data_IF_125779612718
#
_entry.id   IF_125779612718
#
_cell.length_a   1.000
_cell.length_b   1.000
_cell.length_c   1.000
_cell.angle_alpha   90.00
_cell.angle_beta   90.00
_cell.angle_gamma   90.00
#
_symmetry.space_group_name_H-M   'P 1'
#
loop_
_entity.id
_entity.type
_entity.pdbx_description
1 polymer ?
#
# COMPACT_ATOMS: atom_id res chain seq x y z
N UNK A 1 -45.46 -63.14 -49.16
CA UNK A 1 -44.17 -61.70 -48.77
C UNK A 1 -44.86 -60.94 -48.16
N UNK A 2 -44.73 -60.93 -47.02
CA UNK A 2 -44.93 -59.30 -45.83
C UNK A 2 -43.66 -58.55 -45.78
N UNK A 3 -44.47 -57.21 -45.83
CA UNK A 3 -43.48 -56.10 -46.15
C UNK A 3 -43.89 -55.28 -44.55
N UNK A 4 -42.86 -55.37 -43.78
CA UNK A 4 -43.04 -54.70 -42.40
C UNK A 4 -42.11 -53.45 -42.79
N UNK A 5 -42.69 -52.11 -42.07
CA UNK A 5 -42.15 -50.86 -42.23
C UNK A 5 -41.63 -50.54 -41.08
N UNK A 6 -40.33 -50.41 -41.08
CA UNK A 6 -39.79 -49.60 -40.20
C UNK A 6 -39.71 -48.36 -39.57
N UNK A 7 -40.72 -48.41 -38.62
CA UNK A 7 -40.47 -46.61 -38.09
C UNK A 7 -39.51 -46.05 -37.44
N UNK A 8 -38.73 -45.24 -37.87
CA UNK A 8 -37.43 -44.55 -37.14
C UNK A 8 -37.74 -43.66 -36.18
N UNK A 9 -38.36 -43.90 -35.02
CA UNK A 9 -38.37 -43.29 -33.94
C UNK A 9 -37.23 -42.26 -34.21
N UNK A 10 -37.21 -40.87 -34.38
CA UNK A 10 -36.58 -39.59 -33.92
C UNK A 10 -36.75 -39.11 -32.74
N UNK A 11 -35.82 -39.95 -31.19
CA UNK A 11 -35.89 -39.55 -30.05
C UNK A 11 -34.80 -37.99 -30.12
N UNK A 12 -35.48 -37.00 -30.54
CA UNK A 12 -34.83 -35.79 -30.60
C UNK A 12 -34.60 -35.17 -29.18
N UNK A 13 -33.44 -35.96 -28.29
CA UNK A 13 -33.38 -35.85 -27.02
C UNK A 13 -32.91 -34.12 -27.34
N UNK A 14 -33.37 -32.89 -26.58
CA UNK A 14 -33.61 -31.76 -26.58
C UNK A 14 -32.27 -31.46 -25.56
N UNK A 15 -30.70 -31.44 -25.64
CA UNK A 15 -30.02 -31.07 -24.60
C UNK A 15 -30.32 -29.27 -24.62
N UNK A 16 -31.18 -29.21 -23.23
CA UNK A 16 -31.07 -27.93 -22.78
C UNK A 16 -29.34 -27.83 -21.97
N UNK A 17 -28.91 -27.12 -23.10
CA UNK A 17 -27.02 -26.75 -22.27
C UNK A 17 -28.04 -24.82 -21.43
N UNK A 18 -28.18 -25.17 -19.98
CA UNK A 18 -27.91 -24.26 -19.40
C UNK A 18 -26.07 -23.84 -19.60
N UNK A 19 -26.26 -22.45 -20.04
CA UNK A 19 -25.14 -21.94 -20.37
C UNK A 19 -25.16 -21.11 -18.96
N UNK A 20 -25.03 -21.36 -17.67
CA UNK A 20 -25.10 -20.51 -16.53
C UNK A 20 -24.09 -20.00 -16.52
N UNK A 21 -24.45 -18.41 -17.56
CA UNK A 21 -23.05 -17.22 -17.34
C UNK A 21 -23.60 -16.89 -15.79
N UNK A 22 -21.67 -17.55 -15.04
CA UNK A 22 -21.82 -16.73 -14.00
C UNK A 22 -21.24 -15.16 -14.02
N UNK A 23 -22.34 -14.31 -14.17
CA UNK A 23 -22.18 -13.01 -14.35
C UNK A 23 -21.59 -12.59 -13.02
N UNK A 24 -20.25 -13.23 -13.01
CA UNK A 24 -19.35 -12.43 -11.64
C UNK A 24 -19.58 -10.47 -11.68
N UNK A 25 -20.43 -10.27 -10.81
CA UNK A 25 -20.64 -8.80 -10.89
C UNK A 25 -19.17 -8.51 -10.36
N UNK A 26 -18.39 -8.29 -11.14
CA UNK A 26 -17.07 -7.39 -10.82
C UNK A 26 -17.61 -6.39 -9.77
N UNK A 27 -17.74 -5.98 -8.94
CA UNK A 27 -18.30 -4.98 -7.59
C UNK A 27 -17.34 -3.70 -8.33
N UNK A 28 -18.17 -2.44 -8.79
CA UNK A 28 -17.03 -1.69 -9.99
C UNK A 28 -16.68 -0.87 -8.52
N UNK A 29 -15.54 -1.02 -8.37
CA UNK A 29 -14.89 0.56 -7.42
C UNK A 29 -15.09 1.61 -8.14
N UNK A 30 -16.15 1.84 -6.65
CA UNK A 30 -17.02 3.30 -7.18
C UNK A 30 -16.04 4.50 -7.08
N UNK A 31 -16.65 5.68 -7.78
CA UNK A 31 -16.39 7.03 -6.95
C UNK A 31 -16.03 7.18 -5.92
N UNK A 32 -17.37 7.54 -5.12
CA UNK A 32 -17.60 7.15 -3.64
C UNK A 32 -16.38 6.60 -3.03
N UNK A 33 -16.46 4.67 -2.95
CA UNK A 33 -15.22 4.61 -2.31
C UNK A 33 -13.98 4.90 -2.80
N UNK A 34 -13.61 4.93 -3.67
CA UNK A 34 -12.44 6.16 -4.22
C UNK A 34 -11.79 7.05 -3.47
N UNK A 35 -13.17 8.22 -3.37
CA UNK A 35 -12.81 8.88 -2.29
C UNK A 35 -12.51 8.75 -1.28
N UNK A 36 -13.50 7.59 -0.34
CA UNK A 36 -13.22 6.99 1.06
C UNK A 36 -11.56 7.02 1.46
N UNK A 37 -11.33 5.91 0.47
CA UNK A 37 -9.68 5.25 0.83
C UNK A 37 -8.99 7.02 -0.19
N UNK A 38 -9.44 7.26 -0.48
CA UNK A 38 -7.93 8.66 -0.66
C UNK A 38 -7.93 9.30 0.64
N UNK A 39 -9.25 9.59 1.35
CA UNK A 39 -9.56 10.30 2.56
C UNK A 39 -9.07 9.42 3.53
N UNK A 40 -9.42 8.73 3.76
CA UNK A 40 -8.35 7.57 5.06
C UNK A 40 -6.90 7.39 4.70
N UNK A 41 -6.38 7.55 3.60
CA UNK A 41 -4.88 7.35 3.51
C UNK A 41 -4.13 8.56 3.27
N UNK A 42 -5.35 9.86 3.58
CA UNK A 42 -4.52 11.09 3.31
C UNK A 42 -4.46 11.42 4.84
N UNK A 43 -5.26 10.72 5.78
CA UNK A 43 -5.70 11.17 7.23
C UNK A 43 -4.09 10.38 7.87
N UNK A 44 -4.23 8.69 7.09
CA UNK A 44 -2.93 8.43 7.37
C UNK A 44 -1.60 8.77 7.52
N UNK A 45 -1.24 9.64 5.79
CA UNK A 45 0.05 10.14 6.03
C UNK A 45 0.19 11.61 6.91
N UNK A 46 -1.12 12.41 6.95
CA UNK A 46 -1.13 13.35 7.85
C UNK A 46 -0.38 12.97 9.57
N UNK A 47 -1.02 11.84 9.82
CA UNK A 47 -0.84 11.37 10.83
C UNK A 47 0.68 10.75 11.29
N UNK A 48 1.52 10.32 10.28
CA UNK A 48 2.74 10.22 9.83
C UNK A 48 3.74 11.31 10.59
N UNK A 49 2.77 12.23 10.21
CA UNK A 49 3.91 13.73 9.95
C UNK A 49 3.68 14.51 11.59
N UNK A 50 3.20 14.25 12.01
CA UNK A 50 2.57 14.31 13.54
C UNK A 50 3.22 13.57 14.44
N UNK A 51 2.76 12.55 14.31
CA UNK A 51 3.49 11.18 15.30
C UNK A 51 4.93 11.40 15.12
N UNK A 52 6.11 11.32 14.10
CA UNK A 52 7.57 12.06 13.97
C UNK A 52 7.52 12.95 14.66
N UNK A 53 6.77 13.75 14.66
CA UNK A 53 7.52 14.70 15.47
C UNK A 53 7.26 15.32 17.06
N UNK A 54 6.36 14.20 17.08
CA UNK A 54 6.16 13.80 18.61
C UNK A 54 6.98 12.71 19.17
N UNK A 55 7.21 11.69 18.68
CA UNK A 55 7.24 10.19 19.03
C UNK A 55 9.17 10.04 18.64
N UNK A 56 9.71 10.95 17.72
CA UNK A 56 10.98 10.06 17.04
C UNK A 56 10.62 9.25 15.69
N UNK A 57 11.37 8.99 15.16
CA UNK A 57 11.70 7.70 14.34
C UNK A 57 10.97 6.13 14.91
N UNK A 58 10.59 6.31 16.19
CA UNK A 58 10.05 5.25 16.66
C UNK A 58 8.55 5.14 16.31
N UNK A 59 7.94 6.18 15.63
CA UNK A 59 6.67 6.13 14.77
C UNK A 59 6.88 5.37 13.72
N UNK A 60 7.50 5.76 13.25
CA UNK A 60 7.64 4.68 11.59
C UNK A 60 7.00 3.18 12.07
N UNK A 61 7.13 2.39 12.87
CA UNK A 61 6.55 1.13 13.33
C UNK A 61 5.49 1.55 13.63
N UNK A 62 4.44 2.55 13.82
CA UNK A 62 2.93 2.27 13.52
C UNK A 62 2.39 2.34 12.29
N UNK A 63 3.40 2.70 11.01
CA UNK A 63 2.89 3.18 10.37
C UNK A 63 3.11 1.77 9.22
N UNK A 64 4.47 1.47 9.22
CA UNK A 64 4.77 0.04 8.55
C UNK A 64 4.13 -1.18 8.43
N UNK A 65 3.84 -1.59 7.58
CA UNK A 65 2.73 -3.40 7.65
C UNK A 65 3.52 -3.99 8.25
N UNK A 66 3.00 -4.78 9.39
CA UNK A 66 3.14 -6.17 9.83
C UNK A 66 3.35 -7.55 8.96
N UNK A 67 4.22 -7.43 8.20
CA UNK A 67 4.08 -8.65 7.05
C UNK A 67 5.45 -8.96 6.66
N UNK A 68 5.62 -10.30 5.75
CA UNK A 68 6.89 -10.85 5.67
C UNK A 68 7.38 -10.12 4.45
N UNK A 69 5.95 -9.56 3.52
CA UNK A 69 6.11 -8.92 2.70
C UNK A 69 6.81 -7.50 2.39
N UNK A 70 6.47 -6.84 3.61
CA UNK A 70 7.74 -5.57 3.81
C UNK A 70 8.67 -5.15 3.11
N UNK A 71 8.81 -4.20 2.76
CA UNK A 71 10.35 -3.80 1.82
C UNK A 71 10.35 -2.27 1.88
N UNK A 72 11.45 -1.63 2.31
CA UNK A 72 11.70 -0.27 1.77
C UNK A 72 13.24 -0.29 1.16
N UNK A 73 13.27 0.55 0.21
CA UNK A 73 14.02 0.85 -0.50
C UNK A 73 14.39 2.44 -0.27
N UNK A 74 15.71 3.07 -0.52
CA UNK A 74 15.91 4.22 -0.67
C UNK A 74 17.70 4.31 -1.27
N UNK A 75 17.58 5.57 -2.05
CA UNK A 75 18.64 5.67 -3.36
C UNK A 75 19.38 4.96 -3.72
N UNK A 76 18.19 3.76 -4.48
CA UNK A 76 19.16 2.69 -5.15
C UNK A 76 19.54 1.31 -4.39
N UNK A 77 19.20 1.67 -2.96
CA UNK A 77 19.78 0.39 -2.36
C UNK A 77 18.16 -0.12 -1.54
N UNK A 78 18.54 -1.42 -0.97
CA UNK A 78 17.21 -1.99 -0.31
C UNK A 78 17.64 -1.69 1.36
N UNK A 79 17.01 -1.17 1.78
CA UNK A 79 17.58 -0.27 3.16
C UNK A 79 17.22 -1.79 3.94
N UNK A 80 15.63 -1.89 3.72
CA UNK A 80 14.68 -2.64 4.80
C UNK A 80 14.06 -4.23 3.95
N UNK A 81 14.71 -5.46 3.79
CA UNK A 81 14.46 -5.84 3.21
C UNK A 81 12.76 -6.60 3.72
N UNK A 82 12.68 -6.23 5.05
CA UNK A 82 11.89 -7.06 5.80
C UNK A 82 11.58 -6.39 6.66
N UNK A 83 9.84 -6.51 7.81
CA UNK A 83 9.77 -5.68 8.44
C UNK A 83 10.92 -5.78 9.66
N UNK A 84 11.14 -6.99 10.04
CA UNK A 84 11.77 -7.82 11.54
C UNK A 84 12.83 -6.81 11.47
N UNK A 85 14.07 -6.60 10.15
CA UNK A 85 15.06 -5.31 9.92
C UNK A 85 15.14 -4.17 10.21
N UNK A 86 13.71 -3.57 9.60
CA UNK A 86 13.20 -2.16 10.02
C UNK A 86 12.88 -2.34 11.54
N UNK A 87 12.06 -3.00 12.38
CA UNK A 87 12.19 -2.97 13.71
C UNK A 87 13.31 -3.02 14.22
N UNK A 88 14.55 -4.16 14.35
CA UNK A 88 15.84 -3.85 14.85
C UNK A 88 16.30 -2.63 14.78
N UNK A 89 16.25 -1.87 13.10
CA UNK A 89 16.95 -1.02 12.68
C UNK A 89 16.72 0.36 14.10
N UNK A 90 14.99 0.18 13.71
CA UNK A 90 14.28 1.83 13.82
C UNK A 90 14.76 1.80 15.45
N UNK A 91 14.33 0.49 16.33
CA UNK A 91 14.34 0.37 17.72
C UNK A 91 15.82 0.36 18.24
N UNK A 92 16.93 -0.28 17.39
CA UNK A 92 18.08 -0.45 18.12
C UNK A 92 19.33 0.58 17.72
N UNK A 93 19.45 1.24 16.47
CA UNK A 93 19.76 1.98 16.15
C UNK A 93 19.43 3.47 15.90
N UNK A 94 18.30 3.75 15.41
CA UNK A 94 18.14 5.17 14.47
C UNK A 94 17.59 5.65 15.63
N UNK A 95 16.82 5.61 16.84
CA UNK A 95 16.52 6.10 17.84
C UNK A 95 17.18 6.97 18.82
N UNK A 96 18.74 6.05 18.47
CA UNK A 96 19.45 6.75 19.38
C UNK A 96 20.25 7.80 18.29
N UNK A 97 20.54 7.69 17.03
CA UNK A 97 21.56 8.59 16.56
C UNK A 97 20.76 9.59 15.50
N UNK A 98 19.39 9.38 15.58
CA UNK A 98 18.58 10.96 15.07
C UNK A 98 17.23 10.26 16.24
N UNK A 99 17.57 11.26 17.10
CA UNK A 99 16.30 11.60 18.51
C UNK A 99 15.04 11.85 17.75
N UNK A 100 14.93 13.05 16.56
CA UNK A 100 13.94 14.04 16.20
C UNK A 100 14.20 13.93 14.70
N UNK A 101 12.95 14.05 14.55
CA UNK A 101 12.14 14.09 12.81
C UNK A 101 11.44 15.16 13.15
N UNK A 102 11.85 15.81 12.12
CA UNK A 102 10.42 17.46 11.12
C UNK A 102 10.37 16.70 10.31
N UNK A 103 9.22 16.40 9.54
CA UNK A 103 8.82 15.76 8.61
C UNK A 103 7.51 16.52 7.68
N UNK A 104 7.24 16.85 6.58
CA UNK A 104 6.60 17.81 5.76
C UNK A 104 6.14 17.25 4.37
N UNK A 105 4.86 16.99 3.61
CA UNK A 105 4.83 16.72 2.97
C UNK A 105 4.19 17.84 1.55
N UNK A 106 4.77 17.63 0.20
CA UNK A 106 4.23 18.97 -0.49
C UNK A 106 3.88 18.03 -1.60
N UNK A 107 2.74 18.18 -2.34
CA UNK A 107 2.48 17.22 -3.53
C UNK A 107 2.03 16.09 -3.44
N UNK A 108 0.85 15.94 -2.66
CA UNK A 108 0.57 14.14 -2.44
C UNK A 108 -0.41 13.68 -3.06
N UNK A 109 0.41 13.04 -3.97
CA UNK A 109 -1.15 12.10 -4.80
C UNK A 109 -1.55 11.20 -4.64
N UNK A 110 -2.67 10.67 -3.96
CA UNK A 110 -2.98 9.50 -3.49
C UNK A 110 -4.01 8.90 -4.78
N UNK A 111 -3.65 7.35 -5.21
CA UNK A 111 -4.56 7.08 -5.99
C UNK A 111 -5.10 5.43 -5.65
N UNK A 112 -6.23 6.10 -5.52
CA UNK A 112 -6.72 4.16 -4.56
C UNK A 112 -7.20 3.32 -6.19
N UNK A 113 -6.26 2.52 -5.36
CA UNK A 113 -6.28 1.26 -6.69
C UNK A 113 -7.42 -0.07 -6.69
N UNK A 114 -7.74 -0.17 -5.27
CA UNK A 114 -9.32 -1.20 -5.06
C UNK A 114 -9.63 -0.27 -3.25
N UNK A 115 -10.44 -1.17 -2.98
CA UNK A 115 -10.86 -0.68 -1.68
C UNK A 115 -9.95 -0.86 -0.47
N UNK A 116 -8.70 -1.19 -0.45
CA UNK A 116 -7.69 -2.02 0.24
C UNK A 116 -6.34 -1.59 0.21
N UNK A 117 -5.60 -1.02 -0.88
CA UNK A 117 -5.02 -0.95 -2.04
C UNK A 117 -5.03 0.58 -2.26
N UNK A 118 -3.43 1.39 -2.31
CA UNK A 118 -3.69 2.66 -2.81
C UNK A 118 -2.36 3.42 -2.96
N UNK A 119 -2.00 3.72 -4.00
CA UNK A 119 -0.95 4.23 -4.27
C UNK A 119 -0.38 5.52 -3.90
N UNK A 120 0.88 5.97 -3.07
CA UNK A 120 1.13 7.10 -2.67
C UNK A 120 2.29 7.91 -3.04
N UNK A 121 2.05 9.08 -3.57
CA UNK A 121 3.72 9.51 -3.79
C UNK A 121 3.38 11.03 -3.63
N UNK A 122 4.57 11.68 -3.08
CA UNK A 122 4.93 12.98 -2.68
C UNK A 122 6.18 13.36 -2.97
N UNK A 123 6.79 15.11 -2.21
CA UNK A 123 7.83 15.35 -1.66
C UNK A 123 7.90 15.57 -0.89
N UNK A 124 8.82 15.16 0.34
CA UNK A 124 8.92 14.81 1.41
C UNK A 124 10.27 16.41 1.93
N UNK A 125 9.84 16.83 2.70
CA UNK A 125 10.86 17.96 3.57
C UNK A 125 11.19 17.56 5.13
N UNK A 126 12.71 17.23 5.26
CA UNK A 126 12.75 16.17 6.27
C UNK A 126 13.95 16.93 7.14
N UNK A 127 13.51 17.38 8.20
CA UNK A 127 14.95 18.15 9.10
C UNK A 127 14.93 17.10 10.11
N UNK A 128 16.36 16.39 9.88
CA UNK A 128 16.66 15.43 10.86
C UNK A 128 17.63 15.79 11.60
N UNK A 129 17.67 15.79 12.90
CA UNK A 129 18.30 16.09 14.04
C UNK A 129 19.03 15.16 14.97
N UNK A 130 20.55 14.91 15.13
CA UNK A 130 21.25 13.63 15.24
C UNK A 130 21.34 13.97 16.41
N UNK A 131 22.15 12.96 17.66
CA UNK A 131 22.31 13.41 18.65
C UNK A 131 22.70 14.17 19.38
N UNK A 132 24.02 14.89 18.64
CA UNK A 132 25.00 16.07 18.61
C UNK A 132 24.13 17.56 18.92
N UNK A 133 22.67 17.43 18.44
CA UNK A 133 22.33 18.70 18.20
C UNK A 133 22.21 19.17 16.97
N UNK A 134 22.66 18.79 15.93
CA UNK A 134 23.26 19.00 14.74
C UNK A 134 22.00 18.89 13.90
N UNK A 135 21.44 19.54 13.21
CA UNK A 135 20.00 19.24 12.49
C UNK A 135 20.15 19.30 10.46
N UNK A 136 19.67 18.64 10.29
CA UNK A 136 20.29 18.70 8.30
C UNK A 136 19.32 18.29 7.66
N UNK A 137 19.02 19.24 7.00
CA UNK A 137 17.74 19.34 5.95
C UNK A 137 17.92 17.48 5.02
N UNK A 138 16.61 17.51 4.36
CA UNK A 138 16.76 16.69 3.31
C UNK A 138 15.47 17.01 2.53
N UNK A 139 15.51 17.35 1.46
CA UNK A 139 14.48 16.82 0.47
C UNK A 139 14.51 15.97 -0.57
N UNK A 140 13.37 15.41 -1.26
CA UNK A 140 13.07 13.94 -1.85
C UNK A 140 11.94 13.79 -2.91
N UNK A 141 11.41 12.44 -3.20
CA UNK A 141 10.28 12.10 -3.61
C UNK A 141 10.14 11.06 -3.01
N UNK A 142 9.23 10.72 -2.26
CA UNK A 142 8.18 9.52 -1.36
C UNK A 142 8.01 9.24 -2.86
N UNK A 143 7.71 7.42 -2.59
CA UNK A 143 6.45 6.28 -3.34
C UNK A 143 6.12 4.97 -2.24
N UNK A 144 4.78 4.68 -2.21
CA UNK A 144 4.72 3.88 -1.43
C UNK A 144 3.70 3.25 -1.95
N UNK A 145 3.53 1.96 -1.30
CA UNK A 145 2.23 1.08 -1.59
C UNK A 145 1.32 1.42 0.05
N UNK A 146 0.15 1.72 -0.06
CA UNK A 146 -0.40 1.89 1.23
C UNK A 146 -1.51 0.43 1.18
N UNK A 147 -1.60 -0.44 2.25
CA UNK A 147 -2.49 -1.68 2.20
C UNK A 147 -3.45 -1.26 4.07
N UNK A 148 -4.87 -1.25 3.29
CA UNK A 148 -6.05 -1.69 4.23
C UNK A 148 -5.76 -2.65 5.62
N UNK A 149 -5.02 -3.12 6.20
CA UNK A 149 -5.18 -3.76 7.42
C UNK A 149 -6.25 -3.49 8.58
N UNK A 150 -6.69 -5.03 9.25
CA UNK A 150 -7.02 -4.26 10.55
C UNK A 150 -6.68 -3.50 11.47
N UNK A 151 -5.66 -3.05 11.87
CA UNK A 151 -5.13 -1.92 12.43
C UNK A 151 -5.27 -0.60 11.53
N UNK A 152 -5.54 -0.60 10.40
CA UNK A 152 -5.76 0.70 9.56
C UNK A 152 -4.94 0.80 8.83
N UNK A 153 -4.72 1.63 8.17
CA UNK A 153 -3.82 1.99 6.62
C UNK A 153 -2.27 1.59 7.31
N UNK A 154 -1.73 0.71 6.71
CA UNK A 154 -0.40 0.76 6.65
C UNK A 154 0.39 0.80 5.31
N UNK A 155 1.82 1.13 5.60
CA UNK A 155 2.91 1.06 3.90
C UNK A 155 3.15 -0.44 4.11
N UNK A 156 2.69 -0.46 3.08
CA UNK A 156 3.22 -2.09 2.38
C UNK A 156 4.48 -2.26 1.95
N UNK A 157 4.92 -1.21 1.54
CA UNK A 157 6.35 -0.87 0.85
C UNK A 157 6.27 0.36 0.46
N UNK A 158 7.62 0.83 0.47
CA UNK A 158 8.23 2.29 0.12
C UNK A 158 9.46 2.64 -0.02
N UNK A 159 9.50 3.40 -1.02
CA UNK A 159 10.86 4.16 -1.51
C UNK A 159 11.07 5.88 -1.28
N UNK A 160 12.06 5.98 -1.28
CA UNK A 160 12.83 7.28 -0.63
C UNK A 160 13.66 7.82 -1.61
N UNK A 161 13.96 8.95 -2.57
CA UNK A 161 15.17 9.15 -3.08
C UNK A 161 15.41 10.41 -2.90
N UNK A 162 16.47 11.08 -2.77
CA UNK A 162 17.00 12.01 -1.78
C UNK A 162 17.47 13.05 -3.09
N UNK A 163 17.06 14.12 -3.27
CA UNK A 163 17.74 14.94 -4.31
C UNK A 163 19.63 15.03 -4.08
N UNK A 164 19.85 15.65 -4.79
CA UNK A 164 21.31 15.33 -4.60
C UNK A 164 21.07 17.19 -4.99
N UNK A 165 21.66 17.46 -3.98
CA UNK A 165 22.13 18.98 -4.37
C UNK A 165 23.83 19.43 -4.81
#
# INVERSE_FOLDING_TARGET
MKKFPVEFNYFISLIFVFISSCSNKTESFTPKERSLVKDSVQFMVNSITKDLSHKGPIAWLTYFENTPDFFMASNGQLEFPNIDTAKSFITNTLVKIIPKIELRWSNIQITALTNKFASISAIYHEDITDSSGKTTPYDGYFTAIAHQSSDGWKLHNAHWSSMTH
#
